data_IF_451150923406
#
_entry.id   IF_451150923406
#
_cell.length_a   1.000
_cell.length_b   1.000
_cell.length_c   1.000
_cell.angle_alpha   90.00
_cell.angle_beta   90.00
_cell.angle_gamma   90.00
#
_symmetry.space_group_name_H-M   'P 1'
#
loop_
_entity.id
_entity.type
_entity.pdbx_description
1 polymer ?
#
# COMPACT_ATOMS: atom_id res chain seq x y z
N UNK A 1 8.15 -16.97 23.41
CA UNK A 1 7.04 -15.77 22.96
C UNK A 1 6.82 -15.80 21.36
N UNK A 2 7.59 -14.11 22.02
CA UNK A 2 8.05 -13.81 20.27
C UNK A 2 8.11 -14.62 18.88
N UNK A 3 9.75 -15.59 19.29
CA UNK A 3 10.03 -16.20 18.19
C UNK A 3 8.82 -17.31 17.60
N UNK A 4 7.71 -17.77 18.30
CA UNK A 4 7.17 -18.86 17.83
C UNK A 4 6.14 -17.85 17.08
N UNK A 5 5.63 -16.61 17.43
CA UNK A 5 4.67 -15.66 16.87
C UNK A 5 5.32 -15.40 15.29
N UNK A 6 6.51 -14.82 15.26
CA UNK A 6 6.69 -14.53 13.86
C UNK A 6 7.25 -16.07 13.16
N UNK A 7 7.60 -17.13 13.48
CA UNK A 7 7.75 -18.62 12.52
C UNK A 7 6.47 -18.98 12.44
N UNK A 8 5.23 -18.60 13.03
CA UNK A 8 4.33 -18.70 12.62
C UNK A 8 3.54 -17.85 11.76
N UNK A 9 3.48 -16.88 11.67
CA UNK A 9 3.25 -15.59 11.36
C UNK A 9 3.80 -15.20 10.28
N UNK A 10 5.00 -15.38 9.73
CA UNK A 10 5.45 -15.04 8.36
C UNK A 10 5.02 -16.62 7.39
N UNK A 11 4.84 -17.41 7.29
CA UNK A 11 4.61 -18.64 6.50
C UNK A 11 2.80 -18.14 6.85
N UNK A 12 2.01 -17.77 7.46
CA UNK A 12 0.65 -17.48 7.42
C UNK A 12 0.94 -16.20 6.40
N UNK A 13 1.01 -15.11 6.42
CA UNK A 13 1.00 -14.27 5.50
C UNK A 13 1.21 -14.36 4.17
N UNK A 14 2.68 -15.04 4.47
CA UNK A 14 3.13 -15.70 2.66
C UNK A 14 1.97 -16.45 2.21
N UNK A 15 1.09 -17.39 2.77
CA UNK A 15 -0.03 -18.14 2.28
C UNK A 15 -1.15 -17.08 1.82
N UNK A 16 -1.79 -16.02 2.34
CA UNK A 16 -2.73 -15.31 2.29
C UNK A 16 -2.19 -14.49 1.16
N UNK A 17 -0.88 -13.80 0.78
CA UNK A 17 -0.86 -13.10 0.05
C UNK A 17 -0.69 -13.88 -1.48
N UNK A 18 -0.10 -15.37 -1.35
CA UNK A 18 -0.23 -16.00 -2.35
C UNK A 18 -1.79 -16.33 -2.98
N UNK A 19 -2.64 -16.84 -1.49
CA UNK A 19 -3.84 -16.82 -1.83
C UNK A 19 -4.93 -16.00 -2.14
N UNK A 20 -4.51 -14.58 -1.70
CA UNK A 20 -5.23 -13.43 -2.55
C UNK A 20 -4.91 -13.24 -3.83
N UNK A 21 -3.32 -13.40 -4.14
CA UNK A 21 -3.04 -13.24 -5.69
C UNK A 21 -3.42 -14.25 -6.49
N UNK A 22 -3.47 -15.45 -6.22
CA UNK A 22 -4.41 -16.36 -7.20
C UNK A 22 -5.84 -16.00 -6.80
N UNK A 23 -6.52 -15.76 -6.34
CA UNK A 23 -8.31 -15.75 -5.98
C UNK A 23 -8.00 -14.10 -6.97
N UNK A 24 -7.31 -13.40 -6.92
CA UNK A 24 -7.66 -12.01 -7.38
C UNK A 24 -7.20 -12.30 -9.06
N UNK A 25 -6.12 -13.13 -9.78
CA UNK A 25 -5.86 -13.66 -10.79
C UNK A 25 -7.09 -14.45 -11.72
N UNK A 26 -7.69 -15.46 -10.83
CA UNK A 26 -8.56 -16.44 -10.83
C UNK A 26 -9.97 -16.22 -12.03
N UNK A 27 -10.54 -14.63 -10.69
CA UNK A 27 -11.38 -13.55 -10.69
C UNK A 27 -10.97 -12.90 -11.84
N UNK A 28 -9.94 -12.32 -12.44
CA UNK A 28 -9.62 -11.82 -13.83
C UNK A 28 -9.86 -12.51 -14.90
N UNK A 29 -9.42 -13.60 -14.58
CA UNK A 29 -9.21 -14.95 -15.96
C UNK A 29 -10.79 -15.39 -15.89
N UNK A 30 -11.90 -15.13 -15.16
CA UNK A 30 -12.89 -15.66 -15.19
C UNK A 30 -13.99 -14.28 -15.80
N UNK A 31 -14.29 -13.38 -15.35
CA UNK A 31 -14.13 -12.23 -16.00
C UNK A 31 -14.48 -11.89 -17.79
N UNK A 32 -12.57 -12.15 -17.63
CA UNK A 32 -12.37 -11.77 -19.36
C UNK A 32 -13.29 -12.85 -19.84
N UNK A 33 -13.39 -14.45 -19.50
CA UNK A 33 -13.82 -15.09 -20.40
C UNK A 33 -15.21 -15.09 -20.52
N UNK A 34 -15.89 -14.28 -19.67
CA UNK A 34 -17.74 -13.94 -19.78
C UNK A 34 -17.83 -12.79 -20.17
N UNK A 35 -16.54 -12.22 -21.36
CA UNK A 35 -17.08 -11.34 -22.51
C UNK A 35 -17.55 -10.01 -21.70
N UNK A 36 -17.13 -10.03 -19.95
CA UNK A 36 -17.66 -8.42 -19.55
C UNK A 36 -16.06 -7.59 -19.87
N UNK A 37 -16.08 -6.28 -19.96
CA UNK A 37 -15.23 -5.58 -19.93
C UNK A 37 -14.94 -5.80 -18.38
N UNK A 38 -13.89 -5.67 -17.67
CA UNK A 38 -12.92 -6.43 -16.45
C UNK A 38 -13.16 -4.92 -15.50
N UNK A 39 -12.82 -3.97 -16.40
CA UNK A 39 -13.25 -2.44 -15.32
C UNK A 39 -13.55 -1.50 -16.58
N UNK A 40 -14.35 -0.55 -16.30
CA UNK A 40 -14.84 0.32 -16.91
C UNK A 40 -13.19 1.21 -17.16
N UNK A 41 -12.96 1.80 -18.59
CA UNK A 41 -11.19 2.78 -18.64
C UNK A 41 -11.59 3.86 -17.81
N UNK A 42 -12.94 5.07 -17.47
CA UNK A 42 -13.13 5.55 -16.48
C UNK A 42 -12.32 4.83 -14.62
N UNK A 43 -12.87 3.31 -14.31
CA UNK A 43 -12.48 3.42 -12.93
C UNK A 43 -11.08 2.74 -12.83
N UNK A 44 -10.26 2.34 -14.10
CA UNK A 44 -8.93 1.97 -14.26
C UNK A 44 -8.04 3.39 -14.14
N UNK A 45 -8.54 4.46 -15.03
CA UNK A 45 -7.94 5.92 -15.14
C UNK A 45 -7.91 6.08 -13.35
N UNK A 46 -8.99 6.00 -13.02
CA UNK A 46 -9.25 6.78 -11.14
C UNK A 46 -8.40 6.21 -10.14
N UNK A 47 -8.38 4.83 -10.68
CA UNK A 47 -7.98 3.98 -9.89
C UNK A 47 -5.96 4.46 -9.68
N UNK A 48 -5.61 4.02 -10.69
CA UNK A 48 -4.14 4.77 -11.46
C UNK A 48 -3.71 6.09 -11.37
N UNK A 49 -4.60 7.00 -11.29
CA UNK A 49 -4.42 8.20 -10.60
C UNK A 49 -4.42 8.21 -9.21
N UNK A 50 -4.98 7.22 -8.68
CA UNK A 50 -4.80 7.79 -7.37
C UNK A 50 -4.03 6.99 -6.13
N UNK A 51 -3.66 5.58 -7.43
CA UNK A 51 -2.28 4.69 -6.88
C UNK A 51 -0.77 5.63 -7.36
N UNK A 52 -0.81 6.42 -8.12
CA UNK A 52 0.08 7.18 -8.62
C UNK A 52 0.66 8.34 -7.30
N UNK A 53 -0.40 8.76 -6.73
CA UNK A 53 -0.40 9.87 -6.29
C UNK A 53 -0.35 9.59 -4.61
N UNK A 54 -0.29 8.52 -4.28
CA UNK A 54 -0.48 7.73 -2.92
C UNK A 54 1.11 7.22 -2.94
N UNK A 55 1.44 6.35 -4.10
CA UNK A 55 2.97 5.81 -4.04
C UNK A 55 3.51 7.40 -4.24
N UNK A 56 3.63 8.62 -4.70
CA UNK A 56 4.83 9.70 -4.62
C UNK A 56 4.79 9.84 -3.07
N UNK A 57 3.09 10.51 -2.73
CA UNK A 57 3.39 10.83 -0.75
C UNK A 57 4.23 9.78 -0.11
N UNK A 58 3.53 8.69 -0.67
CA UNK A 58 4.51 7.62 0.61
C UNK A 58 5.89 7.55 -0.04
N UNK A 59 6.43 7.91 -1.05
CA UNK A 59 7.80 8.17 -1.47
C UNK A 59 8.36 9.59 -0.39
N UNK A 60 8.10 9.99 -0.77
CA UNK A 60 8.05 11.89 -0.37
C UNK A 60 7.98 11.63 1.55
N UNK A 61 7.03 11.19 1.96
CA UNK A 61 6.92 10.27 3.79
C UNK A 61 8.54 9.62 3.81
N UNK A 62 8.80 8.85 3.19
CA UNK A 62 9.66 8.13 3.40
C UNK A 62 10.76 8.47 3.43
N UNK A 63 11.14 9.78 2.54
CA UNK A 63 12.49 10.74 2.45
C UNK A 63 12.61 11.41 3.50
N UNK A 64 11.19 11.94 4.03
CA UNK A 64 10.99 12.71 5.34
C UNK A 64 11.37 11.62 6.65
N UNK A 65 11.31 10.60 6.53
CA UNK A 65 11.63 9.84 7.83
C UNK A 65 13.15 9.72 7.80
N UNK A 66 14.07 9.52 6.59
CA UNK A 66 15.39 9.48 6.47
C UNK A 66 16.07 10.72 7.34
N UNK A 67 15.25 11.87 6.42
CA UNK A 67 15.97 12.85 7.17
C UNK A 67 15.75 13.32 8.69
N UNK A 68 14.23 13.00 9.22
CA UNK A 68 13.80 12.67 10.56
C UNK A 68 15.59 11.69 11.01
N UNK A 69 15.69 10.73 11.03
CA UNK A 69 16.26 9.99 11.28
C UNK A 69 17.88 10.56 11.53
N UNK A 70 18.58 11.00 10.06
CA UNK A 70 19.80 11.99 10.17
C UNK A 70 19.92 12.93 11.43
N UNK A 71 18.15 13.37 11.49
CA UNK A 71 18.28 14.81 12.58
C UNK A 71 18.43 13.98 13.82
N UNK A 72 17.32 13.08 14.21
CA UNK A 72 18.08 11.98 15.70
C UNK A 72 19.27 11.57 15.93
N UNK A 73 19.83 11.51 14.94
CA UNK A 73 21.34 10.61 15.28
C UNK A 73 22.04 11.97 15.44
N UNK A 74 22.10 12.97 14.78
CA UNK A 74 23.30 14.26 14.56
C UNK A 74 23.05 14.81 15.56
N UNK A 75 21.68 15.37 16.12
CA UNK A 75 21.46 16.15 16.79
C UNK A 75 20.99 16.12 18.02
N UNK A 76 20.30 14.91 18.05
CA UNK A 76 19.83 14.43 19.46
C UNK A 76 20.26 13.09 20.02
N UNK A 77 21.98 12.59 19.37
CA UNK A 77 22.24 11.32 19.68
C UNK A 77 21.50 10.24 20.22
N UNK A 78 20.13 9.93 19.60
CA UNK A 78 19.14 9.32 19.82
C UNK A 78 19.54 8.03 18.48
N UNK A 79 19.08 6.85 18.44
CA UNK A 79 19.22 5.63 17.72
C UNK A 79 18.30 5.96 16.63
N UNK A 80 18.31 5.29 15.65
CA UNK A 80 17.82 5.67 14.64
C UNK A 80 15.95 4.89 14.46
N UNK A 81 14.99 5.21 14.08
CA UNK A 81 13.58 4.28 14.18
C UNK A 81 13.84 3.53 13.65
N UNK A 82 13.14 2.47 14.66
CA UNK A 82 13.07 0.86 14.34
C UNK A 82 12.44 0.49 12.69
N UNK A 83 12.63 -0.38 12.19
CA UNK A 83 12.23 -0.85 10.70
C UNK A 83 10.83 -1.01 11.09
N UNK A 84 10.27 -1.40 12.21
CA UNK A 84 8.59 -1.88 12.17
C UNK A 84 8.04 -0.35 11.89
N UNK A 85 8.16 0.31 12.85
CA UNK A 85 7.12 1.67 13.31
C UNK A 85 7.10 2.38 11.26
N UNK A 86 8.57 2.27 10.90
CA UNK A 86 8.79 2.73 9.91
C UNK A 86 8.12 2.44 8.23
N UNK A 87 7.90 1.20 8.35
CA UNK A 87 7.28 0.34 7.66
C UNK A 87 5.63 0.64 7.70
N UNK A 88 5.66 0.25 9.04
CA UNK A 88 3.94 0.34 9.58
C UNK A 88 3.55 1.92 8.72
N UNK A 89 3.70 2.79 9.17
CA UNK A 89 3.76 4.13 9.08
C UNK A 89 3.34 4.35 7.39
N UNK A 90 4.64 3.93 6.88
CA UNK A 90 4.50 4.25 5.58
C UNK A 90 3.11 3.68 4.71
N UNK A 91 2.94 2.67 5.20
CA UNK A 91 2.09 1.44 4.56
C UNK A 91 0.69 2.38 4.71
N UNK A 92 0.52 2.61 6.00
CA UNK A 92 -0.80 3.12 6.37
C UNK A 92 -1.06 4.56 5.37
N UNK A 93 0.23 5.53 5.71
CA UNK A 93 -0.55 6.73 4.82
C UNK A 93 -0.56 6.44 3.33
N UNK A 94 0.09 5.60 2.64
CA UNK A 94 -0.22 4.96 1.24
C UNK A 94 -1.34 5.03 0.83
N UNK A 95 -1.87 3.47 1.93
CA UNK A 95 -3.32 3.30 1.99
C UNK A 95 -4.54 4.29 2.38
N UNK A 96 -4.51 5.18 3.31
CA UNK A 96 -5.22 5.95 3.40
C UNK A 96 -4.89 6.86 2.51
N UNK A 97 -4.24 7.19 1.83
CA UNK A 97 -4.58 8.34 0.82
C UNK A 97 -4.85 7.87 -0.23
N UNK A 98 -4.53 6.62 -1.06
CA UNK A 98 -5.06 5.91 -1.96
C UNK A 98 -6.62 5.57 -1.82
N UNK A 99 -7.06 5.65 -0.68
CA UNK A 99 -8.93 5.35 -0.24
C UNK A 99 -9.36 6.70 -0.32
N UNK A 100 -8.65 8.00 0.75
CA UNK A 100 -8.92 9.08 0.09
C UNK A 100 -9.24 9.47 -1.57
N UNK A 101 -8.04 9.19 -1.98
CA UNK A 101 -7.82 9.96 -3.48
C UNK A 101 -8.79 9.41 -4.49
N UNK A 102 -8.62 8.14 -4.31
CA UNK A 102 -9.65 7.27 -4.92
C UNK A 102 -11.24 7.93 -4.82
N UNK A 103 -11.69 7.77 -3.46
CA UNK A 103 -13.14 8.29 -3.31
C UNK A 103 -13.47 9.85 -3.80
N UNK A 104 -12.47 11.06 -4.12
CA UNK A 104 -12.39 11.69 -3.94
C UNK A 104 -12.41 11.64 -5.77
N UNK A 105 -11.50 11.08 -6.23
CA UNK A 105 -11.82 11.13 -7.85
C UNK A 105 -12.96 10.93 -8.46
N UNK A 106 -13.39 9.54 -7.76
CA UNK A 106 -14.83 9.11 -8.18
C UNK A 106 -16.03 10.37 -8.18
N UNK A 107 -15.97 10.63 -6.87
CA UNK A 107 -16.85 11.61 -6.82
C UNK A 107 -17.04 12.80 -7.31
N UNK A 108 -15.62 13.38 -8.61
CA UNK A 108 -15.06 14.29 -9.14
C UNK A 108 -15.69 14.40 -10.39
N UNK A 109 -15.31 13.29 -11.01
CA UNK A 109 -15.54 12.46 -12.46
C UNK A 109 -17.20 12.51 -12.75
N UNK A 110 -18.35 12.16 -11.83
CA UNK A 110 -19.38 11.89 -10.97
C UNK A 110 -20.21 13.10 -11.47
N UNK A 111 -19.60 14.72 -11.40
CA UNK A 111 -19.99 16.17 -11.74
C UNK A 111 -19.65 16.71 -13.17
#
# INVERSE_FOLDING_TARGET
MAETIWSTALPLIAVLIVAIGAYTLWRTVKERRSGFALQDERTARIQGRAATVAFHLGSWYLILLNFYNIFRIEFQGLDELGSMPVINSAVILMGVAYIALNTYFGRREDL
#
